data_IF_555538200533
#
_entry.id   IF_555538200533
#
_cell.length_a   1.000
_cell.length_b   1.000
_cell.length_c   1.000
_cell.angle_alpha   90.00
_cell.angle_beta   90.00
_cell.angle_gamma   90.00
#
_symmetry.space_group_name_H-M   'P 1'
#
loop_
_entity.id
_entity.type
_entity.pdbx_description
1 polymer ?
#
# COMPACT_ATOMS: atom_id res chain seq x y z
N UNK A 1 0.10 -35.85 -6.79
CA UNK A 1 0.51 -35.14 -5.44
C UNK A 1 -1.12 -34.32 -5.41
N UNK A 2 -1.89 -34.58 -4.95
CA UNK A 2 -2.80 -33.37 -4.07
C UNK A 2 -2.25 -33.16 -3.23
N UNK A 3 -2.24 -31.46 -3.15
CA UNK A 3 -1.95 -30.79 -1.54
C UNK A 3 -3.18 -30.33 -0.57
N UNK A 4 -3.02 -31.31 0.56
CA UNK A 4 -4.47 -30.55 1.24
C UNK A 4 -4.49 -29.17 1.71
N UNK A 5 -5.39 -28.33 1.14
CA UNK A 5 -5.93 -27.02 1.50
C UNK A 5 -6.56 -27.53 3.04
N UNK A 6 -5.86 -27.14 3.81
CA UNK A 6 -6.29 -27.12 5.00
C UNK A 6 -6.65 -25.62 5.56
N UNK A 7 -5.89 -24.72 5.05
CA UNK A 7 -6.40 -23.10 5.64
C UNK A 7 -7.05 -22.64 4.57
N UNK A 8 -7.37 -21.67 4.95
CA UNK A 8 -8.73 -20.74 4.09
C UNK A 8 -7.32 -19.49 4.68
N UNK A 9 -6.43 -19.79 3.62
CA UNK A 9 -5.68 -18.17 3.41
C UNK A 9 -6.84 -16.79 3.59
N UNK A 10 -6.64 -16.00 4.73
CA UNK A 10 -7.39 -14.55 4.58
C UNK A 10 -5.91 -13.67 4.79
N UNK A 11 -6.68 -12.73 3.90
CA UNK A 11 -5.66 -11.82 3.21
C UNK A 11 -6.14 -10.43 3.96
N UNK A 12 -5.06 -9.42 4.78
CA UNK A 12 -5.41 -8.28 5.37
C UNK A 12 -4.88 -6.74 4.52
N UNK A 13 -5.25 -6.45 3.72
CA UNK A 13 -5.05 -5.24 2.87
C UNK A 13 -4.75 -3.92 3.61
N UNK A 14 -3.83 -3.41 4.60
CA UNK A 14 -3.81 -2.19 5.21
C UNK A 14 -3.47 -1.10 4.32
N UNK A 15 -4.13 0.45 5.09
CA UNK A 15 -3.64 1.68 4.48
C UNK A 15 -3.02 2.13 6.50
N UNK A 16 -1.43 2.61 6.56
CA UNK A 16 -1.01 3.60 6.80
C UNK A 16 -0.96 4.79 6.71
N UNK A 17 -0.50 5.95 7.85
CA UNK A 17 -0.25 7.00 7.62
C UNK A 17 1.31 6.89 7.49
N UNK A 18 2.26 8.27 7.40
CA UNK A 18 3.49 8.38 8.16
C UNK A 18 3.87 8.17 9.50
N UNK A 19 3.03 8.37 10.28
CA UNK A 19 2.95 7.84 11.93
C UNK A 19 2.49 6.27 12.00
N UNK A 20 2.01 5.77 11.30
CA UNK A 20 2.37 3.90 11.27
C UNK A 20 0.82 3.50 12.09
N UNK A 21 -0.24 5.06 12.16
CA UNK A 21 -1.43 4.48 12.66
C UNK A 21 -2.19 4.19 11.19
N UNK A 22 -3.14 3.26 11.66
CA UNK A 22 -3.77 2.43 10.32
C UNK A 22 -4.80 3.41 10.01
N UNK A 23 -5.48 3.74 8.71
CA UNK A 23 -5.84 4.60 8.39
C UNK A 23 -7.07 3.74 7.66
N UNK A 24 -6.64 2.51 7.24
CA UNK A 24 -7.83 1.98 6.64
C UNK A 24 -7.57 0.48 6.71
N UNK A 25 -8.77 -0.26 6.52
CA UNK A 25 -8.48 -2.04 6.27
C UNK A 25 -9.05 -2.44 5.31
N UNK A 26 -8.99 -3.63 4.75
CA UNK A 26 -9.94 -4.34 4.02
C UNK A 26 -9.05 -5.75 4.13
N UNK A 27 -10.58 -6.88 4.24
CA UNK A 27 -9.63 -8.07 4.69
C UNK A 27 -11.14 -9.21 3.68
N UNK A 28 -10.56 -10.42 3.44
CA UNK A 28 -11.33 -11.18 2.91
C UNK A 28 -10.33 -12.16 2.44
N UNK A 29 -11.26 -13.57 1.79
CA UNK A 29 -10.47 -14.57 1.62
C UNK A 29 -8.90 -14.77 0.41
N UNK A 30 -9.22 -13.73 0.05
CA UNK A 30 -8.21 -13.69 -1.27
C UNK A 30 -7.92 -12.08 -2.06
N UNK A 31 -6.84 -12.04 -2.04
CA UNK A 31 -6.14 -10.60 -2.03
C UNK A 31 -6.20 -10.21 -3.78
N UNK A 32 -7.03 -9.49 -3.85
CA UNK A 32 -7.28 -9.13 -5.71
C UNK A 32 -6.78 -7.11 -5.35
N UNK A 33 -6.72 -7.11 -6.43
CA UNK A 33 -6.55 -5.55 -7.10
C UNK A 33 -7.47 -4.36 -6.55
N UNK A 34 -9.04 -5.14 -6.22
CA UNK A 34 -9.96 -4.36 -5.84
C UNK A 34 -9.87 -3.80 -4.19
N UNK A 35 -8.84 -4.27 -3.56
CA UNK A 35 -8.86 -3.69 -2.76
C UNK A 35 -7.27 -2.42 -2.25
N UNK A 36 -6.86 -2.23 -2.79
CA UNK A 36 -5.67 -1.32 -3.07
C UNK A 36 -6.80 -0.47 -3.68
N UNK A 37 -7.49 -0.22 -4.58
CA UNK A 37 -8.49 0.48 -5.59
C UNK A 37 -9.29 1.23 -4.11
N UNK A 38 -10.21 0.33 -3.64
CA UNK A 38 -11.11 0.58 -2.50
C UNK A 38 -10.51 1.35 -1.16
N UNK A 39 -9.28 0.96 -0.72
CA UNK A 39 -8.63 1.88 -0.46
C UNK A 39 -8.25 3.43 -0.20
N UNK A 40 -7.89 3.37 -1.75
CA UNK A 40 -7.39 5.05 -2.58
C UNK A 40 -8.75 5.54 -2.74
N UNK A 41 -10.04 4.58 -2.86
CA UNK A 41 -11.03 5.44 -3.37
C UNK A 41 -11.27 6.06 -1.69
N UNK A 42 -11.23 5.61 -0.88
CA UNK A 42 -11.62 5.84 0.28
C UNK A 42 -10.75 6.82 0.99
N UNK A 43 -9.42 7.05 0.66
CA UNK A 43 -8.33 7.98 0.94
C UNK A 43 -8.63 9.12 0.19
N UNK A 44 -8.98 9.15 -1.22
CA UNK A 44 -9.67 10.56 -1.89
C UNK A 44 -10.97 10.92 -1.46
N UNK A 45 -11.39 10.17 -0.88
CA UNK A 45 -12.56 11.07 0.26
C UNK A 45 -12.43 11.89 0.95
N UNK A 46 -11.27 11.17 2.14
CA UNK A 46 -11.03 12.00 3.42
C UNK A 46 -10.16 13.00 2.97
N UNK A 47 -9.11 12.77 2.47
CA UNK A 47 -8.05 13.56 2.00
C UNK A 47 -7.87 14.28 1.16
N UNK A 48 -7.55 15.62 1.29
CA UNK A 48 -7.13 17.08 0.33
C UNK A 48 -6.54 16.17 -0.81
N UNK A 49 -5.84 17.45 -1.60
CA UNK A 49 -5.36 17.54 -2.99
C UNK A 49 -3.67 17.49 -2.76
N UNK A 50 -2.75 16.67 -3.90
CA UNK A 50 -1.44 16.64 -3.68
C UNK A 50 -1.02 15.71 -2.66
N UNK A 51 -2.44 14.45 -2.14
CA UNK A 51 -1.44 13.45 -1.57
C UNK A 51 -0.25 12.14 -2.16
N UNK A 52 0.27 11.31 -1.64
CA UNK A 52 0.58 10.17 -1.81
C UNK A 52 0.39 9.27 -1.41
N UNK A 53 0.93 8.25 -1.81
CA UNK A 53 0.89 6.54 -1.48
C UNK A 53 2.02 6.11 -1.89
N UNK A 54 2.49 5.48 -1.00
CA UNK A 54 4.24 4.19 -1.31
C UNK A 54 3.24 2.73 -1.37
N UNK A 55 3.39 2.32 -2.31
CA UNK A 55 3.06 0.25 -2.40
C UNK A 55 4.29 0.09 -3.24
N UNK A 56 4.20 -1.09 -2.32
CA UNK A 56 5.89 -2.20 -3.08
C UNK A 56 5.69 -2.14 -4.54
N UNK A 57 4.65 -2.41 -5.45
CA UNK A 57 3.97 -2.57 -6.72
C UNK A 57 3.74 -0.95 -6.94
N UNK A 58 3.77 0.29 -6.58
CA UNK A 58 3.69 1.41 -6.81
C UNK A 58 3.92 1.55 -8.69
N UNK A 59 5.02 1.51 -8.85
CA UNK A 59 4.68 1.78 -10.25
C UNK A 59 4.09 1.07 -11.35
N UNK A 60 3.57 -0.46 -11.07
CA UNK A 60 2.70 -0.86 -12.14
C UNK A 60 1.22 -0.83 -11.69
N UNK A 61 1.21 -0.37 -9.94
CA UNK A 61 -0.15 -0.22 -9.64
C UNK A 61 -0.44 1.26 -10.28
N UNK A 62 0.42 2.47 -10.41
CA UNK A 62 -0.18 3.37 -11.00
C UNK A 62 -1.04 3.02 -12.47
N UNK A 63 -0.76 1.93 -13.00
CA UNK A 63 -1.17 2.13 -14.71
C UNK A 63 -2.45 1.73 -13.80
N UNK A 64 -2.65 0.76 -13.13
CA UNK A 64 -4.29 -0.35 -12.57
C UNK A 64 -4.96 1.37 -12.48
N UNK A 65 -4.66 1.84 -11.25
CA UNK A 65 -5.30 2.83 -10.96
C UNK A 65 -5.89 3.65 -11.44
N UNK A 66 -5.04 4.61 -12.93
CA UNK A 66 -4.96 5.79 -13.96
C UNK A 66 -6.35 4.90 -14.96
N UNK A 67 -6.16 3.53 -15.09
CA UNK A 67 -7.43 2.88 -15.92
C UNK A 67 -8.60 2.54 -15.28
N UNK A 68 -8.46 2.57 -14.08
CA UNK A 68 -9.92 2.12 -13.67
C UNK A 68 -10.50 3.63 -13.36
N UNK A 69 -11.90 3.13 -12.98
CA UNK A 69 -12.77 4.29 -12.53
C UNK A 69 -12.41 5.56 -11.57
N UNK A 70 -11.28 5.11 -10.77
CA UNK A 70 -11.01 5.99 -10.46
C UNK A 70 -9.61 7.39 -10.72
N UNK A 71 -9.37 7.11 -12.22
CA UNK A 71 -8.31 7.55 -12.39
C UNK A 71 -8.41 9.03 -12.64
N UNK A 72 -9.66 9.76 -13.00
CA UNK A 72 -9.91 11.61 -13.01
C UNK A 72 -10.05 11.67 -11.92
N UNK A 73 -10.21 11.14 -10.31
CA UNK A 73 -10.52 11.47 -9.39
C UNK A 73 -8.99 11.35 -8.73
N UNK A 74 -8.17 10.59 -9.20
CA UNK A 74 -6.69 10.24 -8.72
C UNK A 74 -6.05 11.42 -9.50
N UNK A 75 -6.27 11.71 -10.61
CA UNK A 75 -5.69 12.86 -11.21
C UNK A 75 -6.23 14.32 -10.28
N UNK A 76 -7.26 14.26 -10.45
CA UNK A 76 -7.82 15.52 -9.84
C UNK A 76 -7.39 16.20 -8.49
N UNK A 77 -7.30 15.21 -7.41
CA UNK A 77 -6.28 14.98 -6.35
C UNK A 77 -4.78 15.02 -6.59
N UNK A 78 -4.53 15.15 -7.77
CA UNK A 78 -2.96 15.00 -8.02
C UNK A 78 -2.36 13.83 -6.90
N UNK A 79 -2.75 12.92 -6.64
CA UNK A 79 -2.58 11.40 -5.92
C UNK A 79 -1.02 11.33 -6.81
N UNK A 80 -0.24 10.82 -5.69
CA UNK A 80 1.28 10.77 -6.13
C UNK A 80 1.43 9.21 -5.69
N UNK A 81 1.54 8.57 -6.70
CA UNK A 81 2.18 7.05 -6.07
C UNK A 81 3.40 6.79 -5.92
N UNK A 82 4.02 5.58 -5.23
CA UNK A 82 5.64 5.87 -5.10
C UNK A 82 5.85 4.28 -4.44
N UNK A 83 7.22 3.65 -4.56
CA UNK A 83 7.71 3.13 -3.80
C UNK A 83 8.48 2.90 -2.56
N UNK A 84 8.50 1.82 -1.91
CA UNK A 84 8.95 2.49 -0.71
C UNK A 84 10.54 1.70 -0.98
N UNK A 85 11.28 2.41 0.08
CA UNK A 85 12.65 2.43 -0.25
C UNK A 85 13.57 1.47 -0.63
N UNK A 86 12.53 0.35 0.66
CA UNK A 86 13.61 -1.11 -0.11
C UNK A 86 13.15 -1.35 -1.16
N UNK A 87 11.86 -1.77 -1.38
CA UNK A 87 11.34 -2.51 -2.35
C UNK A 87 11.70 -1.72 -3.79
N UNK A 88 12.19 0.24 -3.71
CA UNK A 88 12.19 1.16 -5.23
C UNK A 88 13.89 1.02 -5.43
N UNK A 89 14.73 0.61 -4.61
CA UNK A 89 16.24 0.21 -4.83
C UNK A 89 16.61 -1.19 -5.62
N UNK A 90 15.21 -1.77 -5.40
CA UNK A 90 15.70 -3.41 -6.50
C UNK A 90 15.05 -3.07 -8.36
N UNK A 91 14.32 -2.25 -8.08
CA UNK A 91 14.09 -2.09 -9.70
C UNK A 91 15.07 -0.60 -10.15
N UNK A 92 14.79 -0.43 -11.55
CA UNK A 92 16.04 -0.24 -12.52
C UNK A 92 15.67 1.08 -12.16
N UNK A 93 17.11 1.92 -12.99
CA UNK A 93 16.97 3.41 -12.41
C UNK A 93 15.88 3.87 -13.05
N UNK A 94 15.60 3.83 -14.28
CA UNK A 94 14.63 4.52 -14.81
C UNK A 94 13.30 5.08 -13.56
N UNK A 95 13.03 3.48 -13.35
CA UNK A 95 11.91 3.11 -12.34
C UNK A 95 12.17 3.77 -11.50
N UNK A 96 13.39 3.86 -10.23
CA UNK A 96 13.82 4.59 -9.67
C UNK A 96 13.16 6.27 -9.07
N UNK A 97 14.49 6.88 -10.66
CA UNK A 97 14.21 7.72 -10.83
C UNK A 97 12.61 8.87 -10.38
N UNK A 98 11.63 7.81 -10.98
CA UNK A 98 10.42 8.47 -11.59
C UNK A 98 9.75 7.54 -10.06
N UNK A 99 9.72 6.88 -9.20
CA UNK A 99 8.69 6.19 -8.46
C UNK A 99 9.24 6.42 -6.53
N UNK A 100 10.62 6.53 -6.36
CA UNK A 100 11.68 6.16 -5.72
C UNK A 100 11.21 7.29 -4.51
N UNK A 101 10.55 7.15 -3.40
CA UNK A 101 10.09 8.10 -2.75
C UNK A 101 11.37 9.57 -2.34
N UNK A 102 12.69 8.80 -2.50
CA UNK A 102 13.69 10.21 -1.96
C UNK A 102 13.84 11.05 -3.47
N UNK A 103 13.15 10.83 -4.49
CA UNK A 103 13.16 11.56 -5.54
C UNK A 103 12.13 12.35 -5.59
N UNK A 104 11.11 12.09 -4.98
CA UNK A 104 9.70 12.26 -4.63
C UNK A 104 9.56 14.07 -3.91
N UNK A 105 8.88 14.75 -4.21
CA UNK A 105 8.80 15.95 -3.16
C UNK A 105 7.96 15.88 -2.23
N UNK A 106 7.57 16.47 -1.13
CA UNK A 106 6.79 16.40 0.01
C UNK A 106 6.65 14.77 0.51
N UNK A 107 7.21 13.90 0.71
CA UNK A 107 7.54 13.15 1.14
C UNK A 107 7.90 12.95 2.47
N UNK A 108 8.76 13.54 2.66
CA UNK A 108 9.36 13.70 4.27
C UNK A 108 10.76 12.97 4.43
N UNK A 109 10.60 12.08 5.70
CA UNK A 109 11.69 11.16 6.13
C UNK A 109 11.09 9.68 6.08
N UNK A 110 9.89 9.53 5.13
CA UNK A 110 8.90 8.59 5.03
C UNK A 110 9.86 7.60 4.10
N UNK A 111 9.68 6.64 4.75
CA UNK A 111 10.14 5.12 4.20
C UNK A 111 9.29 4.24 2.86
N UNK A 112 8.63 4.17 3.36
CA UNK A 112 7.01 3.87 2.50
C UNK A 112 6.87 2.42 3.86
N UNK A 113 7.54 2.12 4.58
CA UNK A 113 7.60 1.11 5.22
C UNK A 113 5.86 1.29 6.35
N UNK A 114 4.94 1.71 6.62
CA UNK A 114 4.19 1.59 7.37
C UNK A 114 3.32 0.79 7.77
N UNK A 115 2.94 0.42 7.36
CA UNK A 115 2.31 -1.33 6.77
C UNK A 115 3.66 -2.61 7.60
N UNK A 116 4.83 -2.07 6.90
CA UNK A 116 5.47 -3.73 7.14
C UNK A 116 5.86 -3.39 8.97
N UNK A 117 5.99 -2.27 9.35
CA UNK A 117 5.75 -1.66 10.88
C UNK A 117 4.81 -2.35 11.46
N UNK A 118 3.67 -2.11 11.23
CA UNK A 118 2.22 -2.54 11.82
C UNK A 118 2.43 -4.34 11.84
N UNK A 119 2.70 -4.75 10.77
CA UNK A 119 2.89 -6.20 10.93
C UNK A 119 3.69 -6.88 11.45
N UNK A 120 4.83 -6.19 11.47
CA UNK A 120 6.43 -6.51 12.09
C UNK A 120 5.50 -7.00 14.11
N UNK A 121 4.90 -6.04 14.16
CA UNK A 121 4.77 -5.54 15.81
C UNK A 121 3.68 -7.24 15.76
N UNK A 122 2.93 -7.00 15.41
CA UNK A 122 1.78 -7.89 14.99
C UNK A 122 2.31 -9.51 15.03
N UNK A 123 3.57 -9.65 14.55
CA UNK A 123 4.12 -10.77 15.14
C UNK A 123 4.54 -11.16 16.82
N UNK A 124 4.61 -10.15 17.07
CA UNK A 124 4.94 -11.07 18.64
C UNK A 124 3.47 -11.43 18.75
N UNK A 125 2.25 -11.17 18.64
CA UNK A 125 1.28 -11.55 18.65
C UNK A 125 1.04 -12.87 18.11
N UNK A 126 1.32 -13.04 17.02
CA UNK A 126 1.12 -14.61 16.44
C UNK A 126 1.47 -16.00 17.58
N UNK A 127 1.89 -16.03 18.19
CA UNK A 127 1.87 -16.89 19.05
C UNK A 127 0.64 -17.48 20.08
N UNK A 128 -0.77 -16.78 19.59
CA UNK A 128 -2.32 -16.78 20.03
C UNK A 128 -2.90 -17.59 18.92
N UNK A 129 -2.51 -17.20 17.81
CA UNK A 129 -3.29 -17.32 16.33
C UNK A 129 -2.73 -17.99 15.38
N UNK A 130 -3.43 -19.76 15.08
CA UNK A 130 -2.96 -20.20 14.39
C UNK A 130 -3.35 -20.00 12.61
N UNK A 131 -3.62 -19.02 12.06
CA UNK A 131 -3.71 -18.70 10.62
C UNK A 131 -2.86 -18.14 10.37
N UNK A 132 -2.45 -18.45 8.32
CA UNK A 132 -1.36 -18.07 8.19
C UNK A 132 -2.06 -16.69 7.02
N UNK A 133 -2.05 -15.40 7.68
CA UNK A 133 -2.30 -14.35 7.05
C UNK A 133 -1.44 -13.62 5.88
N UNK A 134 -1.79 -13.83 4.48
CA UNK A 134 -0.92 -13.19 3.59
C UNK A 134 -1.01 -11.24 3.74
N UNK A 135 -0.30 -10.49 3.83
CA UNK A 135 -0.26 -9.34 4.18
C UNK A 135 0.72 -8.22 3.09
N UNK A 136 -0.42 -7.73 2.78
CA UNK A 136 -0.30 -6.08 1.49
C UNK A 136 -0.76 -4.63 1.32
N UNK A 137 0.08 -3.73 1.53
CA UNK A 137 0.76 -2.96 2.30
C UNK A 137 0.67 -1.70 1.06
N UNK A 138 -0.09 -0.56 1.88
CA UNK A 138 0.00 0.66 1.47
C UNK A 138 -0.05 1.68 2.25
N UNK A 139 1.25 2.41 1.95
CA UNK A 139 0.80 3.68 2.77
C UNK A 139 0.96 4.58 2.65
N UNK A 140 -0.07 5.67 3.09
CA UNK A 140 -0.87 6.89 2.39
C UNK A 140 0.11 8.21 3.24
N UNK A 141 0.17 9.36 2.24
CA UNK A 141 0.76 10.43 3.25
C UNK A 141 0.22 11.62 2.62
N UNK A 142 -0.36 12.58 3.39
CA UNK A 142 -1.13 13.77 3.41
C UNK A 142 0.42 15.41 3.24
N UNK A 143 0.08 15.72 2.38
CA UNK A 143 0.65 16.94 2.55
C UNK A 143 0.09 17.98 3.99
N UNK A 144 0.93 18.61 4.82
CA UNK A 144 0.03 19.32 5.97
C UNK A 144 0.06 20.60 4.86
#
# INVERSE_FOLDING_TARGET
KKMFSIFDETGIFIATCCHRIILSSDSDTFIRAKYPLAIIHKLLSVYSKNGGCAYDIGCAFSTTLQNSSLGLRARDHNLRMMVGVFHGHTHNRKCQLDWHSLYIEGTGHSQGKGCEHVFSSSNDLTRCYDNTISRHLLSFYSPL
#
